data_IF_122412094124
#
_entry.id   IF_122412094124
#
_cell.length_a   1.000
_cell.length_b   1.000
_cell.length_c   1.000
_cell.angle_alpha   90.00
_cell.angle_beta   90.00
_cell.angle_gamma   90.00
#
_symmetry.space_group_name_H-M   'P 1'
#
loop_
_entity.id
_entity.type
_entity.pdbx_description
1 polymer ?
#
# COMPACT_ATOMS: atom_id res chain seq x y z
N UNK A 1 -21.01 0.09 24.98
CA UNK A 1 -19.91 1.11 24.92
C UNK A 1 -19.51 1.74 25.37
N UNK A 2 -17.98 1.77 25.02
CA UNK A 2 -16.86 2.28 26.32
C UNK A 2 -17.28 3.83 26.52
N UNK A 3 -17.51 4.37 27.56
CA UNK A 3 -17.26 5.46 28.31
C UNK A 3 -15.71 6.48 27.64
N UNK A 4 -14.85 5.28 27.97
CA UNK A 4 -13.77 5.97 28.53
C UNK A 4 -12.48 5.85 27.42
N UNK A 5 -12.70 5.10 26.22
CA UNK A 5 -12.11 5.33 25.29
C UNK A 5 -12.46 5.21 23.52
N UNK A 6 -12.72 5.90 22.64
CA UNK A 6 -12.73 5.53 21.25
C UNK A 6 -14.23 5.31 20.94
N UNK A 7 -15.48 6.66 21.02
CA UNK A 7 -16.23 6.70 19.60
C UNK A 7 -16.18 8.41 19.98
N UNK A 8 -15.77 8.88 18.27
CA UNK A 8 -16.12 10.24 17.69
C UNK A 8 -17.12 10.77 18.07
N UNK A 9 -18.61 10.19 18.21
CA UNK A 9 -19.40 10.59 18.51
C UNK A 9 -20.25 11.05 19.86
N UNK A 10 -19.14 11.32 21.03
CA UNK A 10 -19.57 11.84 22.44
C UNK A 10 -18.81 12.78 22.22
N UNK A 11 -19.14 14.05 21.89
CA UNK A 11 -18.23 14.96 22.48
C UNK A 11 -19.06 16.23 22.75
N UNK A 12 -18.13 17.13 23.29
CA UNK A 12 -18.44 17.93 24.26
C UNK A 12 -17.36 19.44 23.42
N UNK A 13 -17.56 20.36 22.62
CA UNK A 13 -17.60 21.28 22.41
C UNK A 13 -15.84 20.79 21.14
N UNK A 14 -16.03 19.54 20.34
CA UNK A 14 -15.25 19.06 19.84
C UNK A 14 -14.45 18.16 20.91
N UNK A 15 -14.18 18.16 22.22
CA UNK A 15 -13.10 17.24 22.92
C UNK A 15 -14.26 16.19 23.08
N UNK A 16 -13.23 14.84 23.43
CA UNK A 16 -13.50 13.73 23.79
C UNK A 16 -13.71 13.80 25.08
N UNK A 17 -14.66 13.53 25.75
CA UNK A 17 -15.02 13.27 27.03
C UNK A 17 -13.89 12.18 27.84
N UNK A 18 -13.06 12.68 28.57
CA UNK A 18 -12.18 11.81 29.18
C UNK A 18 -11.88 11.91 31.31
N UNK A 19 -12.58 11.34 32.06
CA UNK A 19 -12.84 11.78 33.81
C UNK A 19 -12.03 10.30 33.86
N UNK A 20 -11.38 10.79 34.29
CA UNK A 20 -9.61 9.93 34.58
C UNK A 20 -10.45 9.33 36.44
N UNK A 21 -10.87 10.54 36.85
CA UNK A 21 -11.29 10.13 38.41
C UNK A 21 -12.42 8.78 38.35
N UNK A 22 -13.69 8.82 37.72
CA UNK A 22 -14.86 7.97 37.06
C UNK A 22 -13.78 6.73 36.50
N UNK A 23 -12.83 6.54 35.46
CA UNK A 23 -12.41 5.32 35.44
C UNK A 23 -11.96 4.81 36.59
N UNK A 24 -11.03 5.04 36.96
CA UNK A 24 -10.73 4.95 38.26
C UNK A 24 -11.51 4.49 39.32
N UNK A 25 -13.04 4.61 39.06
CA UNK A 25 -14.20 3.63 40.02
C UNK A 25 -15.03 3.34 39.21
N UNK A 26 -14.41 2.67 38.25
CA UNK A 26 -14.87 1.25 37.38
C UNK A 26 -16.15 2.06 36.38
N UNK A 27 -16.31 2.98 36.00
CA UNK A 27 -17.27 3.83 35.39
C UNK A 27 -16.18 4.04 33.80
N UNK A 28 -16.64 2.84 33.21
CA UNK A 28 -16.07 2.27 31.71
C UNK A 28 -17.10 2.15 30.65
N UNK A 29 -18.44 1.99 30.64
CA UNK A 29 -19.47 1.66 30.02
C UNK A 29 -20.80 2.67 30.05
N UNK A 30 -21.17 2.92 28.74
CA UNK A 30 -22.34 3.94 28.70
C UNK A 30 -23.91 3.56 29.52
N UNK A 31 -23.63 2.23 29.35
CA UNK A 31 -24.51 0.92 29.86
C UNK A 31 -24.61 1.12 31.37
N UNK A 32 -23.58 1.09 31.73
CA UNK A 32 -23.43 1.04 33.58
C UNK A 32 -23.65 2.69 34.03
N UNK A 33 -24.32 3.35 33.68
CA UNK A 33 -25.08 4.83 33.85
C UNK A 33 -26.38 4.56 33.56
N UNK A 34 -26.90 3.29 32.79
CA UNK A 34 -28.69 2.91 32.37
C UNK A 34 -29.01 1.62 33.76
N UNK A 35 -30.35 2.40 33.98
CA UNK A 35 -31.23 1.15 34.58
C UNK A 35 -32.20 0.72 34.10
N UNK A 36 -31.65 -0.36 33.32
CA UNK A 36 -32.78 -1.72 32.89
C UNK A 36 -34.14 -1.74 33.14
N UNK A 37 -34.14 -1.77 34.29
CA UNK A 37 -35.67 -1.65 34.68
C UNK A 37 -36.54 -0.84 34.91
N UNK A 38 -36.02 0.24 34.95
CA UNK A 38 -36.56 1.51 34.89
C UNK A 38 -36.89 2.12 33.00
N UNK A 39 -35.73 1.49 32.48
CA UNK A 39 -35.54 1.97 31.03
C UNK A 39 -35.27 3.21 30.85
N UNK A 40 -34.49 3.70 31.73
CA UNK A 40 -34.08 5.27 31.92
C UNK A 40 -32.40 5.22 32.52
N UNK A 41 -31.74 6.66 32.51
CA UNK A 41 -30.44 6.66 32.79
C UNK A 41 -30.78 7.10 34.75
N UNK A 42 -29.39 6.46 35.30
CA UNK A 42 -29.66 6.74 36.91
C UNK A 42 -29.66 8.15 37.06
N UNK A 43 -30.07 8.58 38.48
CA UNK A 43 -30.38 9.87 38.68
C UNK A 43 -28.68 9.88 39.37
N UNK A 44 -28.45 11.83 39.27
CA UNK A 44 -27.00 11.90 39.80
C UNK A 44 -26.43 11.04 41.32
N UNK A 45 -27.77 11.30 42.05
CA UNK A 45 -27.72 10.79 43.55
C UNK A 45 -27.82 9.09 43.25
N UNK A 46 -27.99 8.62 42.93
CA UNK A 46 -27.70 6.49 42.61
C UNK A 46 -26.27 6.68 41.96
N UNK A 47 -26.39 7.50 41.01
CA UNK A 47 -24.45 7.54 40.63
C UNK A 47 -23.38 7.53 42.26
N UNK A 48 -23.94 8.93 42.29
CA UNK A 48 -23.01 9.08 43.74
C UNK A 48 -23.03 7.85 44.58
N UNK A 49 -24.03 7.18 45.06
CA UNK A 49 -24.13 5.69 46.20
C UNK A 49 -23.48 4.71 45.36
N UNK A 50 -23.79 4.51 44.04
CA UNK A 50 -23.12 3.42 43.35
C UNK A 50 -21.98 3.33 43.21
N UNK A 51 -21.39 4.37 42.64
CA UNK A 51 -19.51 4.26 42.16
C UNK A 51 -19.28 5.37 42.89
N UNK A 52 -19.37 6.03 44.53
CA UNK A 52 -18.64 7.03 45.09
C UNK A 52 -18.34 8.15 44.82
N UNK A 53 -19.01 8.47 43.62
CA UNK A 53 -18.57 9.96 43.02
C UNK A 53 -18.73 11.34 43.94
N UNK A 54 -17.93 12.02 44.28
CA UNK A 54 -18.05 13.37 44.83
C UNK A 54 -19.67 14.46 44.08
N UNK A 55 -19.82 14.68 45.41
CA UNK A 55 -21.32 16.00 44.53
C UNK A 55 -21.34 16.87 43.91
N UNK A 56 -19.61 17.89 43.85
CA UNK A 56 -19.43 18.40 43.12
C UNK A 56 -19.88 17.88 41.38
N UNK A 57 -19.33 16.49 41.14
CA UNK A 57 -19.43 16.38 39.50
C UNK A 57 -20.88 16.31 39.04
N UNK A 58 -21.42 16.53 39.39
CA UNK A 58 -23.31 16.62 38.75
C UNK A 58 -23.23 17.33 37.60
N UNK A 59 -22.63 18.60 37.25
CA UNK A 59 -22.49 18.74 35.85
C UNK A 59 -21.84 17.87 35.23
N UNK A 60 -20.60 17.40 35.28
CA UNK A 60 -19.92 16.18 34.88
C UNK A 60 -20.88 15.30 34.25
N UNK A 61 -21.31 14.55 34.85
CA UNK A 61 -22.91 13.87 34.77
C UNK A 61 -23.46 14.72 33.89
N UNK A 62 -24.45 15.38 33.94
CA UNK A 62 -25.46 16.47 33.06
C UNK A 62 -25.14 16.46 31.48
N UNK A 63 -23.65 16.56 31.61
CA UNK A 63 -22.95 17.36 30.49
C UNK A 63 -22.71 15.89 29.96
N UNK A 64 -22.28 14.60 30.32
CA UNK A 64 -22.06 13.69 29.60
C UNK A 64 -23.50 12.77 29.01
N UNK A 65 -24.06 13.28 30.16
CA UNK A 65 -25.53 12.14 29.51
C UNK A 65 -26.35 13.10 28.48
N UNK A 66 -26.19 14.86 28.31
CA UNK A 66 -26.34 15.07 27.02
C UNK A 66 -25.70 14.91 25.95
N UNK A 67 -24.55 14.69 26.04
CA UNK A 67 -23.55 14.34 25.03
C UNK A 67 -23.56 13.38 24.66
N UNK A 68 -24.36 12.09 24.93
CA UNK A 68 -24.44 10.73 24.48
C UNK A 68 -25.82 10.91 23.13
N UNK A 69 -25.48 10.49 21.88
CA UNK A 69 -26.14 10.56 20.37
C UNK A 69 -27.58 10.11 20.76
N UNK A 70 -28.73 10.55 20.36
CA UNK A 70 -29.96 10.03 20.12
C UNK A 70 -30.09 8.08 19.34
N UNK A 71 -29.12 7.65 18.49
CA UNK A 71 -29.08 6.60 18.04
C UNK A 71 -28.70 5.57 19.36
N UNK A 72 -27.28 5.75 20.11
CA UNK A 72 -27.03 5.64 20.96
C UNK A 72 -28.40 5.06 22.38
N UNK A 73 -28.70 6.28 22.68
CA UNK A 73 -29.88 5.73 23.53
C UNK A 73 -31.14 4.95 22.89
N UNK A 74 -31.40 5.09 21.96
CA UNK A 74 -32.60 3.87 20.95
C UNK A 74 -31.77 2.68 21.56
N UNK A 75 -30.60 2.43 21.06
CA UNK A 75 -29.90 0.83 21.15
C UNK A 75 -29.84 0.32 22.05
N UNK A 76 -29.60 0.71 23.39
CA UNK A 76 -29.46 0.73 24.61
C UNK A 76 -30.66 0.22 25.58
N UNK A 77 -32.05 1.22 24.60
CA UNK A 77 -33.65 0.83 24.74
C UNK A 77 -34.34 -0.48 24.29
N UNK A 78 -33.73 -1.08 23.13
CA UNK A 78 -33.81 -2.38 22.15
C UNK A 78 -33.17 -3.66 23.44
N UNK A 79 -31.92 -3.30 23.59
CA UNK A 79 -31.30 -3.93 23.84
C UNK A 79 -31.49 -4.73 25.39
N UNK A 80 -31.48 -5.96 25.89
CA UNK A 80 -32.08 -6.14 27.26
C UNK A 80 -31.14 -7.00 28.12
N UNK A 81 -29.99 -6.74 27.20
CA UNK A 81 -28.59 -7.25 28.08
C UNK A 81 -27.12 -6.38 27.98
N UNK A 82 -26.58 -5.98 29.18
CA UNK A 82 -25.32 -4.89 29.08
C UNK A 82 -24.77 -5.80 28.16
N UNK A 83 -24.54 -4.58 27.11
CA UNK A 83 -23.02 -4.49 26.41
C UNK A 83 -22.39 -4.62 26.54
N UNK A 84 -21.28 -5.75 27.36
CA UNK A 84 -19.75 -5.99 27.37
C UNK A 84 -19.67 -6.57 26.12
N UNK A 85 -19.71 -5.78 25.37
CA UNK A 85 -18.67 -5.56 23.86
C UNK A 85 -17.36 -4.98 24.60
N UNK A 86 -16.53 -6.29 24.78
CA UNK A 86 -14.98 -6.14 25.10
C UNK A 86 -14.99 -5.21 23.86
N UNK A 87 -13.62 -3.91 23.65
CA UNK A 87 -13.75 -3.48 22.63
C UNK A 87 -12.47 -4.13 22.17
N UNK A 88 -12.73 -3.57 21.00
CA UNK A 88 -11.47 -4.82 19.75
C UNK A 88 -10.44 -4.73 19.86
N UNK A 89 -9.88 -2.88 21.02
CA UNK A 89 -8.87 -2.31 21.46
C UNK A 89 -8.56 -3.34 22.76
N UNK A 90 -9.72 -3.81 23.95
CA UNK A 90 -9.18 -4.38 25.27
C UNK A 90 -8.74 -5.61 24.64
N UNK A 91 -8.97 -6.53 23.44
CA UNK A 91 -9.23 -7.81 23.22
C UNK A 91 -7.45 -7.91 22.39
N UNK A 92 -6.90 -6.67 21.73
CA UNK A 92 -5.94 -6.58 21.33
C UNK A 92 -4.76 -6.25 22.23
N UNK A 93 -5.04 -5.23 23.18
CA UNK A 93 -4.42 -4.60 24.55
C UNK A 93 -4.27 -5.96 25.14
N UNK A 94 -4.62 -7.06 25.69
CA UNK A 94 -4.73 -7.79 27.04
C UNK A 94 -3.72 -9.18 26.15
N UNK A 95 -3.68 -9.00 24.76
CA UNK A 95 -2.48 -10.56 24.20
C UNK A 95 -1.14 -9.72 24.18
N UNK A 96 -0.34 -9.99 25.43
CA UNK A 96 0.74 -9.90 25.37
C UNK A 96 2.04 -9.74 23.98
N UNK A 97 1.67 -10.45 22.89
CA UNK A 97 2.61 -10.97 21.73
C UNK A 97 1.95 -10.98 20.53
N UNK A 98 2.29 -9.82 19.75
CA UNK A 98 1.80 -9.80 18.03
C UNK A 98 0.93 -8.64 18.13
N UNK A 99 0.82 -8.11 18.80
CA UNK A 99 -0.12 -6.93 17.86
C UNK A 99 0.27 -6.42 16.89
N UNK A 100 1.01 -6.54 16.27
CA UNK A 100 1.43 -5.74 14.88
C UNK A 100 0.92 -7.21 13.98
N UNK A 101 1.15 -8.35 14.24
CA UNK A 101 0.30 -9.30 13.09
C UNK A 101 -1.38 -9.08 12.94
N UNK A 102 -2.10 -9.09 13.86
CA UNK A 102 -3.29 -8.61 14.42
C UNK A 102 -3.73 -7.33 13.34
N UNK A 103 -2.89 -6.23 13.38
CA UNK A 103 -3.24 -4.63 12.69
C UNK A 103 -3.39 -5.12 11.21
N UNK A 104 -2.30 -5.91 11.01
CA UNK A 104 -1.47 -6.21 9.30
C UNK A 104 -3.02 -7.34 9.07
N UNK A 105 -3.74 -8.16 9.55
CA UNK A 105 -4.36 -9.08 9.30
C UNK A 105 -5.71 -8.26 9.11
N UNK A 106 -6.22 -7.37 10.03
CA UNK A 106 -7.16 -6.44 9.95
C UNK A 106 -7.18 -5.41 9.14
N UNK A 107 -6.04 -5.07 8.85
CA UNK A 107 -6.00 -4.03 7.25
C UNK A 107 -6.07 -4.44 6.15
N UNK A 108 -5.19 -5.95 6.35
CA UNK A 108 -6.29 -7.03 4.99
C UNK A 108 -7.62 -7.23 4.80
N UNK A 109 -7.98 -7.48 5.47
CA UNK A 109 -9.66 -7.68 5.80
C UNK A 109 -10.41 -6.47 5.70
N UNK A 110 -9.99 -5.74 5.49
CA UNK A 110 -10.92 -4.48 4.96
C UNK A 110 -10.03 -3.23 4.55
N UNK A 111 -9.04 -4.42 2.98
CA UNK A 111 -8.78 -3.30 2.03
C UNK A 111 -9.40 -1.73 1.76
N UNK A 112 -8.37 -0.52 1.55
CA UNK A 112 -9.39 0.56 1.15
C UNK A 112 -9.34 0.26 -0.33
N UNK A 113 -10.19 0.96 -0.82
CA UNK A 113 -10.85 0.95 -2.08
C UNK A 113 -10.28 1.82 -3.33
N UNK A 114 -10.13 1.40 -4.28
CA UNK A 114 -8.85 1.68 -5.10
C UNK A 114 -8.04 3.13 -4.72
N UNK A 115 -6.91 2.95 -5.26
CA UNK A 115 -5.87 4.51 -4.76
C UNK A 115 -5.87 5.38 -6.09
N UNK A 116 -5.86 6.54 -5.07
CA UNK A 116 -6.13 7.32 -6.13
C UNK A 116 -4.62 7.49 -7.16
N UNK A 117 -3.82 6.35 -7.47
CA UNK A 117 -2.50 6.20 -8.23
C UNK A 117 -3.24 5.15 -9.26
N UNK A 118 -4.03 4.30 -8.72
CA UNK A 118 -4.89 3.28 -9.79
C UNK A 118 -5.58 4.13 -10.91
N UNK A 119 -6.06 5.18 -10.18
CA UNK A 119 -7.32 5.56 -11.01
C UNK A 119 -5.87 6.56 -11.62
N UNK A 120 -5.20 7.55 -11.70
CA UNK A 120 -4.41 7.69 -12.84
C UNK A 120 -3.91 6.65 -13.71
N UNK A 121 -3.81 5.54 -13.48
CA UNK A 121 -2.97 4.30 -14.24
C UNK A 121 -4.41 4.37 -15.69
N UNK A 122 -5.43 4.25 -15.02
CA UNK A 122 -6.47 3.95 -15.72
C UNK A 122 -6.96 4.80 -16.67
N UNK A 123 -6.81 6.19 -16.26
CA UNK A 123 -7.21 7.42 -17.23
C UNK A 123 -6.26 7.21 -18.02
N UNK A 124 -4.68 6.99 -17.78
CA UNK A 124 -3.83 7.14 -18.35
C UNK A 124 -4.15 6.67 -20.02
N UNK A 125 -3.95 5.56 -19.54
CA UNK A 125 -4.38 4.22 -20.79
C UNK A 125 -6.08 3.77 -20.95
N UNK A 126 -6.73 4.75 -20.83
CA UNK A 126 -8.24 4.83 -21.23
C UNK A 126 -8.91 3.41 -20.76
N UNK A 127 -8.44 3.15 -19.99
CA UNK A 127 -8.86 1.05 -19.33
C UNK A 127 -9.77 1.44 -18.37
N UNK A 128 -10.78 0.91 -18.39
CA UNK A 128 -11.52 1.29 -16.81
C UNK A 128 -11.59 -0.12 -15.61
N UNK A 129 -11.14 -0.74 -16.46
CA UNK A 129 -10.64 -2.40 -15.36
C UNK A 129 -9.11 -2.66 -15.84
N UNK A 130 -8.24 -2.33 -14.58
CA UNK A 130 -7.03 -3.38 -14.63
C UNK A 130 -6.48 -3.93 -13.62
N UNK A 131 -6.46 -5.52 -14.27
CA UNK A 131 -6.16 -6.49 -13.07
C UNK A 131 -4.60 -6.37 -11.92
N UNK A 132 -5.29 -4.77 -10.90
CA UNK A 132 -4.45 -5.12 -9.92
C UNK A 132 -3.45 -6.07 -9.21
N UNK A 133 -4.46 -6.94 -8.96
CA UNK A 133 -4.09 -8.49 -8.26
C UNK A 133 -3.09 -8.83 -8.95
N UNK A 134 -2.92 -9.09 -10.34
CA UNK A 134 -1.71 -9.25 -11.58
C UNK A 134 -0.76 -8.04 -11.10
N UNK A 135 -1.01 -7.32 -11.23
CA UNK A 135 -0.01 -5.81 -11.55
C UNK A 135 0.61 -6.13 -10.14
N UNK A 136 0.08 -6.26 -9.20
CA UNK A 136 0.74 -6.29 -7.91
C UNK A 136 1.71 -7.67 -7.51
N UNK A 137 1.06 -8.66 -7.75
CA UNK A 137 1.83 -9.54 -7.75
C UNK A 137 2.51 -10.21 -8.85
N UNK A 138 2.79 -9.54 -9.94
CA UNK A 138 4.24 -9.90 -10.96
C UNK A 138 5.37 -9.94 -10.77
N UNK A 139 5.78 -9.07 -10.01
CA UNK A 139 7.68 -8.69 -9.86
C UNK A 139 7.79 -9.96 -8.90
N UNK A 140 7.04 -9.94 -7.68
CA UNK A 140 7.49 -11.32 -6.98
C UNK A 140 7.29 -12.17 -8.00
N UNK A 141 7.40 -12.72 -8.97
CA UNK A 141 6.86 -13.89 -10.01
C UNK A 141 7.99 -13.80 -10.85
N UNK A 142 8.95 -12.57 -11.38
CA UNK A 142 9.43 -12.61 -11.85
C UNK A 142 10.86 -12.29 -11.35
N UNK A 143 11.10 -11.80 -10.20
CA UNK A 143 12.77 -11.99 -9.49
C UNK A 143 12.58 -11.73 -8.06
N UNK A 144 13.65 -13.00 -7.35
CA UNK A 144 13.94 -12.72 -6.10
C UNK A 144 14.17 -11.45 -5.81
N UNK A 145 14.72 -10.40 -6.68
CA UNK A 145 15.87 -9.55 -6.40
C UNK A 145 14.96 -8.45 -5.51
N UNK A 146 15.31 -7.95 -4.00
CA UNK A 146 14.30 -6.77 -3.53
C UNK A 146 14.76 -4.72 -3.96
N UNK A 147 15.69 -5.39 -4.93
CA UNK A 147 16.11 -3.86 -5.49
C UNK A 147 15.23 -4.08 -6.41
N UNK A 148 14.66 -4.96 -7.45
CA UNK A 148 14.04 -5.01 -8.67
C UNK A 148 12.18 -4.54 -8.38
N UNK A 149 11.97 -5.79 -7.27
CA UNK A 149 10.71 -5.07 -6.90
C UNK A 149 10.75 -4.06 -6.24
N UNK A 150 11.54 -3.39 -5.44
CA UNK A 150 11.08 -2.23 -4.86
C UNK A 150 10.73 -1.33 -5.79
N UNK A 151 11.66 -1.22 -7.05
CA UNK A 151 12.07 0.06 -7.94
C UNK A 151 10.64 -0.11 -8.80
N UNK A 152 10.35 -1.65 -9.16
CA UNK A 152 8.44 -1.90 -9.69
C UNK A 152 7.70 -1.13 -9.06
N UNK A 153 7.96 -1.68 -7.46
CA UNK A 153 6.54 -0.82 -6.42
C UNK A 153 6.66 0.47 -6.74
N UNK A 154 7.72 1.56 -6.75
CA UNK A 154 7.76 2.63 -6.72
C UNK A 154 6.94 2.87 -8.09
N UNK A 155 7.44 2.31 -8.92
CA UNK A 155 7.20 2.51 -10.37
C UNK A 155 5.36 2.48 -10.82
N UNK A 156 4.84 1.54 -10.08
CA UNK A 156 3.66 1.45 -9.86
C UNK A 156 3.09 2.56 -9.31
N UNK A 157 2.91 3.10 -7.90
CA UNK A 157 2.89 3.54 -7.00
C UNK A 157 3.15 5.18 -7.68
N UNK A 158 3.67 5.79 -8.55
CA UNK A 158 4.49 7.00 -9.11
C UNK A 158 4.75 7.49 -8.10
N UNK A 159 5.77 6.79 -7.49
CA UNK A 159 6.57 7.47 -6.01
C UNK A 159 7.82 7.42 -6.50
N UNK A 160 8.60 7.59 -8.10
CA UNK A 160 9.45 7.29 -9.00
C UNK A 160 10.01 8.91 -8.91
N UNK A 161 11.30 9.18 -8.35
CA UNK A 161 11.45 10.83 -8.69
C UNK A 161 12.37 11.54 -10.24
N UNK A 162 10.89 11.89 -10.84
CA UNK A 162 11.36 12.49 -11.71
C UNK A 162 11.68 14.04 -11.56
N UNK A 163 11.91 14.42 -12.54
CA UNK A 163 12.45 15.86 -12.54
C UNK A 163 11.29 16.63 -12.54
N UNK A 164 10.49 16.64 -13.14
CA UNK A 164 9.02 17.26 -12.94
C UNK A 164 8.41 17.17 -11.22
N UNK A 165 8.86 16.12 -10.55
CA UNK A 165 8.42 15.72 -9.18
C UNK A 165 9.95 16.68 -8.54
N UNK A 166 11.04 16.54 -8.51
CA UNK A 166 12.12 17.36 -7.81
C UNK A 166 12.16 18.65 -7.94
N UNK A 167 11.81 18.79 -9.30
CA UNK A 167 11.52 20.53 -9.59
C UNK A 167 10.05 21.17 -8.43
N UNK A 168 8.98 20.54 -8.34
CA UNK A 168 7.88 20.75 -7.61
C UNK A 168 8.45 21.04 -6.06
N UNK A 169 9.46 19.79 -5.47
CA UNK A 169 10.17 19.83 -4.34
C UNK A 169 11.31 21.05 -4.39
N UNK A 170 11.37 21.82 -5.18
CA UNK A 170 12.82 22.15 -5.17
C UNK A 170 14.01 22.21 -5.11
N UNK A 171 14.23 20.72 -5.19
CA UNK A 171 15.13 19.99 -5.67
C UNK A 171 16.00 18.92 -7.08
N UNK A 172 15.78 20.56 -7.60
CA UNK A 172 15.97 20.19 -9.11
C UNK A 172 16.01 21.77 -9.45
N UNK A 173 16.90 22.19 -10.53
CA UNK A 173 17.13 23.52 -11.29
C UNK A 173 15.59 23.49 -12.42
N UNK A 174 15.60 22.50 -12.68
CA UNK A 174 15.01 22.44 -13.93
C UNK A 174 14.26 20.90 -13.75
N UNK A 175 12.75 20.75 -14.51
CA UNK A 175 12.13 19.88 -14.78
C UNK A 175 11.80 19.02 -16.17
N UNK A 176 12.79 19.45 -17.11
CA UNK A 176 13.10 18.72 -18.37
C UNK A 176 13.91 17.84 -18.01
N UNK A 177 13.53 16.68 -19.01
CA UNK A 177 14.01 15.39 -19.01
C UNK A 177 15.50 15.54 -19.49
N UNK A 178 16.59 14.49 -18.69
CA UNK A 178 17.73 14.23 -18.50
C UNK A 178 18.46 14.17 -19.90
N UNK A 179 17.88 13.23 -20.56
CA UNK A 179 17.94 13.08 -21.97
C UNK A 179 17.69 13.56 -23.21
N UNK A 180 16.38 13.83 -23.51
CA UNK A 180 16.44 15.13 -24.48
C UNK A 180 16.79 16.61 -24.55
N UNK A 181 16.47 16.73 -23.04
CA UNK A 181 16.59 18.25 -22.87
C UNK A 181 15.30 19.64 -23.23
N UNK A 182 14.52 18.59 -24.32
CA UNK A 182 13.30 19.14 -24.75
C UNK A 182 12.05 19.12 -24.11
N UNK A 183 11.77 18.08 -23.56
CA UNK A 183 10.24 17.68 -23.00
C UNK A 183 9.78 17.58 -21.30
N UNK A 184 9.03 17.98 -20.66
CA UNK A 184 9.04 17.54 -19.34
C UNK A 184 9.68 16.34 -18.81
N UNK A 185 10.49 15.61 -17.80
CA UNK A 185 10.46 14.65 -17.46
C UNK A 185 9.17 14.17 -16.17
N UNK A 186 8.10 13.29 -17.30
CA UNK A 186 6.85 12.78 -16.28
C UNK A 186 7.39 11.08 -16.06
N UNK A 187 6.94 10.30 -15.76
CA UNK A 187 6.75 8.71 -15.73
C UNK A 187 7.14 8.34 -17.57
N UNK A 188 6.12 9.06 -18.11
CA UNK A 188 5.15 8.49 -19.11
C UNK A 188 7.08 8.69 -20.19
N UNK A 189 7.05 10.47 -20.08
CA UNK A 189 8.41 10.81 -21.25
C UNK A 189 9.45 9.89 -20.56
N UNK A 190 10.02 9.72 -19.38
CA UNK A 190 11.05 9.29 -18.69
C UNK A 190 11.17 7.68 -19.43
N UNK A 191 10.35 6.67 -19.47
CA UNK A 191 9.74 6.03 -19.60
C UNK A 191 9.87 5.21 -21.17
N UNK A 192 8.91 5.84 -21.69
CA UNK A 192 8.57 5.62 -23.02
C UNK A 192 8.59 6.48 -23.66
N UNK A 193 8.12 7.87 -23.67
CA UNK A 193 8.01 8.58 -25.02
C UNK A 193 9.01 9.32 -25.79
N UNK A 194 10.14 9.64 -24.62
CA UNK A 194 11.48 10.35 -25.43
C UNK A 194 12.15 9.24 -25.97
N UNK A 195 12.55 10.47 -27.31
CA UNK A 195 12.77 10.19 -28.83
C UNK A 195 14.34 9.05 -28.55
N UNK A 196 15.26 8.85 -27.58
CA UNK A 196 16.31 8.65 -26.79
C UNK A 196 15.87 7.06 -26.48
N UNK A 197 14.78 6.75 -25.81
CA UNK A 197 14.70 5.80 -25.04
C UNK A 197 13.51 4.74 -25.98
N UNK A 198 13.04 5.31 -27.05
CA UNK A 198 12.21 4.85 -28.42
C UNK A 198 12.63 3.64 -28.97
N UNK A 199 14.28 4.27 -29.26
CA UNK A 199 15.51 3.07 -30.03
C UNK A 199 15.71 1.70 -28.76
N UNK A 200 15.89 2.34 -27.57
CA UNK A 200 16.07 1.05 -26.57
C UNK A 200 15.03 0.17 -26.53
N UNK A 201 13.69 0.70 -26.67
CA UNK A 201 12.64 -0.63 -26.92
C UNK A 201 12.53 -1.14 -27.91
N UNK A 202 12.93 -0.77 -28.88
CA UNK A 202 13.29 -1.33 -30.47
C UNK A 202 13.98 -2.29 -30.61
N UNK A 203 15.39 -2.33 -30.07
CA UNK A 203 16.40 -2.98 -29.43
C UNK A 203 15.78 -4.25 -28.84
N UNK A 204 15.13 -4.16 -27.95
CA UNK A 204 15.13 -4.67 -26.97
C UNK A 204 14.19 -5.36 -27.34
N UNK A 205 12.97 -5.40 -28.46
CA UNK A 205 11.66 -6.06 -29.17
C UNK A 205 12.89 -6.79 -29.97
N UNK A 206 13.85 -6.60 -31.07
CA UNK A 206 14.43 -7.25 -31.64
C UNK A 206 15.42 -8.46 -30.83
N UNK A 207 15.65 -8.09 -29.59
CA UNK A 207 16.24 -8.99 -29.10
C UNK A 207 15.62 -10.18 -28.07
N UNK A 208 14.15 -9.65 -27.91
CA UNK A 208 13.26 -10.71 -27.41
C UNK A 208 12.57 -11.89 -28.68
N UNK A 209 12.81 -11.29 -29.95
CA UNK A 209 12.44 -11.95 -31.42
C UNK A 209 13.04 -12.88 -31.44
N UNK A 210 14.79 -12.62 -31.45
CA UNK A 210 15.99 -13.22 -31.26
C UNK A 210 15.36 -15.00 -30.43
N UNK A 211 14.94 -14.43 -29.17
CA UNK A 211 14.98 -16.00 -27.88
C UNK A 211 13.60 -16.40 -28.47
N UNK A 212 12.73 -15.91 -29.36
CA UNK A 212 11.47 -16.60 -29.59
C UNK A 212 10.42 -16.11 -28.43
N UNK A 213 10.53 -15.06 -28.20
CA UNK A 213 10.18 -14.40 -27.05
C UNK A 213 8.90 -13.17 -27.72
N UNK A 214 8.58 -13.70 -28.58
CA UNK A 214 7.74 -12.59 -29.90
C UNK A 214 6.49 -11.75 -28.87
N UNK A 215 7.21 -10.70 -28.26
CA UNK A 215 6.28 -9.48 -27.51
C UNK A 215 5.54 -8.17 -28.49
N UNK A 216 4.75 -7.95 -28.44
CA UNK A 216 4.38 -6.18 -28.79
C UNK A 216 4.57 -5.63 -27.97
N UNK A 217 5.46 -4.91 -27.36
CA UNK A 217 5.75 -3.71 -26.34
C UNK A 217 4.98 -2.77 -26.42
N UNK A 218 4.47 -2.40 -25.58
CA UNK A 218 4.03 -1.62 -25.57
C UNK A 218 3.65 -0.27 -23.92
N UNK A 219 3.52 0.40 -23.97
CA UNK A 219 3.48 1.13 -22.38
C UNK A 219 3.02 0.89 -21.48
N UNK A 220 1.87 0.27 -22.00
CA UNK A 220 0.80 -0.84 -20.83
C UNK A 220 1.96 -2.30 -20.29
N UNK A 221 2.05 -2.28 -21.27
CA UNK A 221 3.15 -3.63 -21.05
C UNK A 221 4.11 -4.00 -20.37
N UNK A 222 5.19 -2.98 -20.90
CA UNK A 222 6.25 -1.85 -20.40
C UNK A 222 6.02 -1.44 -19.02
N UNK A 223 4.95 -0.98 -18.39
CA UNK A 223 4.67 -0.67 -17.16
C UNK A 223 4.62 -1.93 -16.26
N UNK A 224 2.98 -2.77 -16.47
CA UNK A 224 2.44 -3.83 -15.53
C UNK A 224 3.24 -5.27 -15.98
N UNK A 225 4.14 -5.47 -17.11
CA UNK A 225 4.18 -6.70 -17.24
C UNK A 225 3.40 -7.14 -18.36
N UNK A 226 3.60 -8.40 -19.04
CA UNK A 226 3.08 -9.15 -20.05
C UNK A 226 2.58 -10.53 -19.25
N UNK A 227 1.56 -10.63 -19.31
CA UNK A 227 0.69 -12.00 -19.40
C UNK A 227 0.10 -13.01 -20.57
N UNK A 228 0.68 -12.28 -21.35
CA UNK A 228 -0.28 -13.15 -23.25
C UNK A 228 0.73 -14.46 -23.55
N UNK A 229 1.80 -14.17 -22.89
CA UNK A 229 2.67 -15.30 -23.33
C UNK A 229 2.26 -17.04 -23.23
N UNK A 230 2.51 -18.00 -23.73
CA UNK A 230 1.69 -19.34 -23.94
C UNK A 230 2.31 -20.13 -22.65
N UNK A 231 3.65 -19.91 -21.96
CA UNK A 231 4.42 -19.84 -21.25
C UNK A 231 4.34 -19.06 -19.54
N UNK A 232 4.38 -19.33 -18.37
CA UNK A 232 4.64 -18.70 -17.04
C UNK A 232 5.75 -18.34 -17.24
N UNK A 233 6.82 -19.98 -17.70
CA UNK A 233 8.32 -18.98 -16.99
C UNK A 233 8.50 -17.72 -18.23
N UNK A 234 8.40 -17.88 -19.43
CA UNK A 234 8.27 -16.91 -20.70
C UNK A 234 8.01 -15.69 -20.17
N UNK A 235 6.72 -15.50 -19.57
CA UNK A 235 6.15 -14.00 -19.21
C UNK A 235 6.87 -13.70 -17.89
N UNK A 236 7.56 -14.80 -16.67
CA UNK A 236 8.51 -14.67 -15.95
C UNK A 236 9.47 -13.62 -15.84
N UNK A 237 10.25 -14.27 -16.95
CA UNK A 237 11.71 -13.85 -17.91
C UNK A 237 11.84 -12.15 -18.56
N UNK A 238 10.22 -11.70 -19.52
CA UNK A 238 10.13 -10.86 -19.86
C UNK A 238 9.65 -10.18 -19.24
N UNK A 239 9.18 -10.32 -18.00
CA UNK A 239 8.52 -9.09 -16.95
C UNK A 239 9.97 -8.72 -16.34
N UNK A 240 11.07 -9.73 -15.62
CA UNK A 240 12.34 -9.73 -15.35
C UNK A 240 13.32 -8.45 -16.32
N UNK A 241 12.89 -9.05 -17.18
CA UNK A 241 14.17 -7.90 -18.00
C UNK A 241 13.47 -6.68 -18.15
N UNK A 242 12.02 -6.57 -18.63
CA UNK A 242 10.98 -5.45 -18.49
C UNK A 242 11.14 -4.42 -17.06
N UNK A 243 11.15 -4.87 -15.77
CA UNK A 243 11.42 -4.36 -15.03
C UNK A 243 13.30 -4.04 -14.57
N UNK A 244 14.23 -4.71 -15.30
CA UNK A 244 15.53 -4.47 -15.37
C UNK A 244 16.37 -2.92 -15.88
N UNK A 245 15.21 -3.20 -17.22
CA UNK A 245 15.77 -2.25 -18.59
C UNK A 245 15.03 -1.12 -17.62
N UNK A 246 13.78 -0.91 -16.86
CA UNK A 246 13.86 0.25 -16.40
C UNK A 246 14.37 0.78 -15.52
N UNK A 247 14.89 0.08 -14.36
CA UNK A 247 15.57 -0.13 -13.28
C UNK A 247 16.78 0.70 -14.10
N UNK A 248 16.93 0.33 -14.89
CA UNK A 248 18.77 0.46 -16.14
C UNK A 248 18.46 2.25 -16.57
N UNK A 249 17.61 2.18 -17.34
CA UNK A 249 17.20 3.64 -17.75
C UNK A 249 17.03 4.64 -16.47
N UNK A 250 16.43 4.38 -15.70
CA UNK A 250 16.57 5.29 -13.92
C UNK A 250 17.41 5.14 -13.99
N UNK A 251 18.96 4.54 -14.12
CA UNK A 251 20.42 4.69 -13.34
C UNK A 251 20.83 5.50 -14.22
N UNK A 252 20.87 5.53 -15.43
CA UNK A 252 21.29 6.00 -16.98
C UNK A 252 20.79 7.74 -16.66
N UNK A 253 19.62 7.74 -15.87
CA UNK A 253 19.25 9.23 -15.08
C UNK A 253 20.34 10.13 -14.24
N UNK A 254 20.02 9.14 -13.57
CA UNK A 254 21.20 10.18 -12.29
C UNK A 254 22.56 10.17 -12.60
N UNK A 255 23.32 9.23 -13.67
CA UNK A 255 24.60 9.22 -14.55
C UNK A 255 24.33 10.90 -15.95
N UNK A 256 23.60 10.82 -15.93
CA UNK A 256 23.35 11.86 -17.06
C UNK A 256 23.76 11.48 -18.07
N UNK A 257 23.20 9.95 -18.93
CA UNK A 257 23.92 9.49 -19.83
C UNK A 257 23.24 8.77 -20.27
N UNK A 258 22.81 8.77 -21.36
CA UNK A 258 21.67 8.58 -22.80
C UNK A 258 21.90 6.84 -22.85
N UNK A 259 20.96 5.94 -22.19
CA UNK A 259 21.46 4.62 -22.43
C UNK A 259 21.59 4.08 -23.58
N UNK A 260 22.43 2.74 -23.53
CA UNK A 260 22.90 2.38 -24.63
C UNK A 260 22.46 0.88 -24.32
N UNK A 261 21.95 0.67 -25.59
CA UNK A 261 21.32 -1.02 -25.36
C UNK A 261 22.44 -2.23 -25.08
N UNK A 262 23.65 -1.91 -25.23
CA UNK A 262 25.13 -3.24 -25.15
C UNK A 262 25.11 -3.27 -23.67
N UNK A 263 25.41 -1.98 -23.47
CA UNK A 263 25.46 -1.56 -22.10
C UNK A 263 24.40 -2.33 -21.32
N UNK A 264 23.36 -2.36 -21.32
CA UNK A 264 22.74 -3.21 -20.55
C UNK A 264 22.21 -4.23 -20.64
N UNK A 265 22.49 -5.03 -22.10
CA UNK A 265 22.92 -6.13 -22.33
C UNK A 265 23.98 -6.98 -21.34
N UNK A 266 24.94 -6.03 -21.31
CA UNK A 266 26.09 -6.33 -20.38
C UNK A 266 26.01 -6.42 -19.14
N UNK A 267 24.77 -5.66 -18.48
CA UNK A 267 23.96 -5.74 -17.04
C UNK A 267 23.53 -6.88 -16.79
N UNK A 268 22.66 -7.10 -18.16
CA UNK A 268 21.60 -8.63 -17.95
C UNK A 268 22.45 -10.07 -17.76
N UNK A 269 23.67 -9.80 -18.50
CA UNK A 269 24.58 -10.84 -18.51
C UNK A 269 25.15 -10.88 -16.97
N UNK A 270 25.64 -10.06 -16.56
CA UNK A 270 26.06 -9.48 -14.98
C UNK A 270 25.09 -10.88 -14.17
N UNK A 271 23.97 -10.32 -13.96
CA UNK A 271 22.84 -10.50 -12.96
C UNK A 271 22.19 -11.94 -13.22
N UNK A 272 22.06 -12.20 -14.56
CA UNK A 272 22.15 -13.73 -15.10
C UNK A 272 23.15 -14.81 -14.53
N UNK A 273 24.41 -14.18 -14.07
CA UNK A 273 25.29 -14.76 -14.09
C UNK A 273 25.57 -14.69 -12.17
N UNK A 274 24.67 -13.71 -11.82
CA UNK A 274 24.91 -13.42 -9.94
C UNK A 274 23.16 -14.53 -9.73
N UNK A 275 22.74 -14.41 -10.34
CA UNK A 275 21.41 -15.43 -10.15
C UNK A 275 21.87 -17.17 -10.43
N UNK A 276 22.34 -17.26 -11.23
CA UNK A 276 23.37 -18.38 -11.25
C UNK A 276 24.07 -19.36 -10.16
N UNK A 277 24.98 -18.09 -9.83
CA UNK A 277 25.58 -18.55 -8.30
C UNK A 277 24.60 -18.86 -7.36
N UNK A 278 24.15 -17.69 -7.23
CA UNK A 278 22.75 -17.59 -5.81
C UNK A 278 22.16 -19.48 -6.11
N UNK A 279 22.06 -19.78 -7.09
CA UNK A 279 20.95 -21.19 -6.93
C UNK A 279 22.01 -22.44 -7.25
N UNK A 280 23.07 -22.41 -7.54
CA UNK A 280 23.94 -22.89 -7.18
C UNK A 280 24.10 -23.34 -5.50
N UNK A 281 24.53 -22.36 -5.18
CA UNK A 281 24.14 -22.47 -3.59
C UNK A 281 23.43 -22.63 -2.65
N UNK A 282 22.23 -22.55 -3.56
CA UNK A 282 20.92 -23.12 -2.79
C UNK A 282 20.45 -24.21 -3.23
N UNK A 283 20.98 -25.02 -4.07
CA UNK A 283 20.98 -26.38 -4.83
C UNK A 283 19.89 -26.46 -5.66
N UNK A 284 19.15 -25.07 -6.74
CA UNK A 284 18.25 -24.89 -7.09
C UNK A 284 18.72 -24.47 -8.32
N UNK A 285 19.45 -25.24 -8.94
CA UNK A 285 19.95 -25.17 -10.34
C UNK A 285 18.92 -25.29 -11.57
N UNK A 286 18.42 -26.50 -11.37
CA UNK A 286 17.20 -26.86 -12.27
C UNK A 286 16.21 -25.48 -12.59
N UNK A 287 15.77 -25.16 -11.52
CA UNK A 287 14.97 -24.25 -11.18
C UNK A 287 15.41 -22.61 -12.33
N UNK A 288 16.62 -22.45 -12.18
CA UNK A 288 17.56 -21.30 -12.80
C UNK A 288 17.56 -21.51 -14.40
N UNK A 289 17.91 -23.45 -14.61
CA UNK A 289 17.46 -23.64 -15.92
C UNK A 289 16.63 -23.37 -16.85
N UNK A 290 15.41 -23.53 -16.22
CA UNK A 290 14.07 -23.68 -16.79
C UNK A 290 13.89 -22.10 -16.73
N UNK A 291 13.92 -21.27 -15.92
CA UNK A 291 14.18 -19.67 -16.31
C UNK A 291 15.24 -19.24 -17.42
N UNK A 292 16.05 -19.81 -17.36
CA UNK A 292 16.84 -19.08 -18.41
C UNK A 292 17.38 -20.16 -19.23
N UNK A 293 17.19 -21.07 -19.97
CA UNK A 293 17.43 -21.76 -20.91
C UNK A 293 17.36 -21.24 -21.91
N UNK A 294 16.05 -20.82 -22.29
CA UNK A 294 15.81 -19.75 -23.82
C UNK A 294 16.52 -18.48 -24.20
N UNK A 295 17.12 -17.48 -23.07
CA UNK A 295 18.30 -16.54 -23.37
C UNK A 295 19.15 -16.72 -23.71
N UNK A 296 19.99 -16.49 -25.24
CA UNK A 296 21.29 -16.40 -25.34
C UNK A 296 21.43 -14.96 -25.50
N UNK A 297 22.67 -14.93 -24.88
CA UNK A 297 23.75 -13.95 -25.25
C UNK A 297 24.53 -14.21 -26.40
N UNK A 298 24.07 -13.63 -27.69
CA UNK A 298 25.64 -13.32 -28.78
C UNK A 298 26.30 -12.76 -28.11
#
# INVERSE_FOLDING_TARGET
MVLVCNIFNITSNNKTFFYKDWFERSIKYVDQLYDYRIKDFYSFNDICYIYGIPSNNFLKYYTLIKSIPIHIKSEINTNNAPCTQTTFVENILGRKNKTNKIFYTLQIKNPTENSKTQNKWQVLFGVHELNWKHIFTMPYKATIESTLRNFQYKYIHRIIATNKYLFKCKLSNSNLCDFCSENIETIEHLFWECKHIQPIWNHLTSFLEQQQLNVKLSFLNVSFGIYSLKSKDCNNIVNFILIMMKLFIFNMKFKKQVPIFNCFIHSLKLKVQIEKEIALSNDTLQNFEQKWNRIKFS
#
